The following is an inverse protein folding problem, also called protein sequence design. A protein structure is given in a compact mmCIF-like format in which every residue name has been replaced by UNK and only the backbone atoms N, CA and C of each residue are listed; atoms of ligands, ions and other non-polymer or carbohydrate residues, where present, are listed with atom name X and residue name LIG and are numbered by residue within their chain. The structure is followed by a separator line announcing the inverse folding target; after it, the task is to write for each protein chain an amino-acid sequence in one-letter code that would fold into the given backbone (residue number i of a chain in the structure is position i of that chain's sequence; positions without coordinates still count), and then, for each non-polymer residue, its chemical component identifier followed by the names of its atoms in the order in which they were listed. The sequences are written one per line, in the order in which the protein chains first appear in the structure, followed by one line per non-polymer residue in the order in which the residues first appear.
data_IF_148874040310
#
_entry.id   IF_148874040310
#
_cell.length_a   1.000
_cell.length_b   1.000
_cell.length_c   1.000
_cell.angle_alpha   90.00
_cell.angle_beta   90.00
_cell.angle_gamma   90.00
#
_symmetry.space_group_name_H-M   'P 1'
#
loop_
_entity.id
_entity.type
_entity.pdbx_description
1 polymer ?
#
# COMPACT_ATOMS: atom_id res chain seq x y z
N UNK A 1 8.41 5.35 -6.31
CA UNK A 1 7.80 6.71 -6.34
C UNK A 1 6.66 7.19 -5.46
N UNK A 2 6.53 7.79 -4.66
CA UNK A 2 5.52 8.17 -3.63
C UNK A 2 4.70 9.48 -4.00
N UNK A 3 3.52 9.73 -4.23
CA UNK A 3 3.20 11.03 -4.58
C UNK A 3 2.40 11.82 -3.41
N UNK A 4 2.14 12.88 -3.34
CA UNK A 4 1.82 13.93 -2.27
C UNK A 4 0.51 12.93 -1.90
N UNK A 5 0.02 13.23 -0.66
CA UNK A 5 -0.96 12.74 0.21
C UNK A 5 -0.85 11.45 0.85
N UNK A 6 0.58 10.44 0.51
CA UNK A 6 0.49 9.54 0.83
C UNK A 6 0.28 9.18 1.98
N UNK A 7 -0.28 7.61 2.38
CA UNK A 7 -0.41 7.24 4.10
C UNK A 7 0.15 6.18 4.18
N UNK A 8 1.59 6.14 4.88
CA UNK A 8 1.87 4.72 5.52
C UNK A 8 1.21 4.58 6.52
N UNK A 9 0.26 4.35 7.64
CA UNK A 9 -0.60 4.07 8.67
C UNK A 9 -0.36 2.46 9.64
N UNK A 10 -1.07 2.72 10.50
CA UNK A 10 -0.72 1.53 11.12
C UNK A 10 -2.53 1.21 10.91
N UNK A 11 -2.96 0.26 11.03
CA UNK A 11 -4.89 -0.45 11.09
C UNK A 11 -5.57 0.20 11.96
N UNK A 12 -4.84 0.61 13.56
CA UNK A 12 -5.51 0.92 14.89
C UNK A 12 -5.27 1.71 15.14
N UNK A 13 -5.64 2.68 15.51
CA UNK A 13 -5.45 4.33 15.88
C UNK A 13 -5.23 4.40 17.43
N UNK A 14 -5.94 3.45 18.06
CA UNK A 14 -5.79 2.88 18.85
C UNK A 14 -4.49 2.22 19.98
N UNK A 15 -3.85 1.55 19.10
CA UNK A 15 -2.37 0.97 19.66
C UNK A 15 -1.49 2.21 20.40
N UNK A 16 -1.53 2.93 20.96
CA UNK A 16 -0.97 3.76 20.97
C UNK A 16 0.58 3.21 22.03
N UNK A 17 0.20 1.99 22.42
CA UNK A 17 1.40 0.99 22.95
C UNK A 17 1.89 0.11 22.31
N UNK A 18 3.05 -0.23 22.68
CA UNK A 18 3.93 -1.26 21.87
C UNK A 18 3.40 -2.61 21.82
N UNK A 19 2.74 -3.08 20.84
CA UNK A 19 2.34 -4.59 20.13
C UNK A 19 3.20 -4.79 19.23
N UNK A 20 3.79 -6.08 20.12
CA UNK A 20 5.02 -6.60 19.47
C UNK A 20 5.04 -6.74 18.12
N UNK A 21 5.67 -6.42 17.26
CA UNK A 21 5.64 -6.71 15.90
C UNK A 21 5.56 -5.15 15.26
N UNK A 22 5.42 -5.42 14.25
CA UNK A 22 5.17 -4.75 13.13
C UNK A 22 3.74 -4.03 12.28
N UNK A 23 3.39 -2.85 12.45
CA UNK A 23 2.71 -2.27 12.91
C UNK A 23 2.13 -1.43 11.78
N UNK A 24 3.48 -0.86 10.46
CA UNK A 24 3.23 0.12 9.43
C UNK A 24 3.64 -0.68 7.96
N UNK A 25 3.19 -0.49 6.73
CA UNK A 25 3.56 -1.55 5.83
C UNK A 25 5.33 -1.69 5.21
N UNK A 26 5.41 -2.49 4.83
CA UNK A 26 6.91 -2.49 3.94
C UNK A 26 6.32 -2.33 2.43
N UNK A 27 7.58 -1.33 1.75
CA UNK A 27 7.19 -0.96 0.72
C UNK A 27 8.38 -1.70 -0.14
N UNK A 28 8.64 -2.21 -0.90
CA UNK A 28 9.45 -3.05 -2.03
C UNK A 28 9.89 -1.73 -2.59
N UNK A 29 11.10 -3.04 -3.16
CA UNK A 29 12.01 -1.62 -4.65
C UNK A 29 10.58 -1.55 -5.71
N UNK A 30 11.80 -0.13 -6.22
CA UNK A 30 10.68 0.44 -7.62
C UNK A 30 8.72 0.53 -7.54
N UNK A 31 8.06 0.52 -6.51
CA UNK A 31 6.83 0.35 -6.01
C UNK A 31 6.60 1.84 -6.32
N UNK A 32 5.11 1.99 -6.64
CA UNK A 32 4.63 3.58 -7.69
C UNK A 32 3.47 4.04 -6.58
N UNK A 33 3.37 4.67 -5.85
CA UNK A 33 2.34 5.21 -4.79
C UNK A 33 1.75 6.07 -5.25
N UNK A 34 0.25 6.01 -5.97
CA UNK A 34 -0.11 7.21 -6.36
C UNK A 34 -0.85 8.22 -5.36
N UNK A 35 -1.65 9.42 -5.63
CA UNK A 35 -1.42 10.84 -4.69
C UNK A 35 -2.83 10.52 -3.77
N UNK A 36 -2.55 10.55 -2.64
CA UNK A 36 -3.68 10.55 -1.91
C UNK A 36 -3.71 9.03 -0.87
N UNK A 37 -2.94 7.65 -1.43
CA UNK A 37 -3.55 6.26 -1.23
C UNK A 37 -3.23 6.33 0.22
N UNK A 38 -3.26 5.29 1.11
CA UNK A 38 -3.61 5.02 2.25
C UNK A 38 -3.28 3.68 2.37
N UNK A 39 -2.26 3.45 3.01
CA UNK A 39 -1.65 2.05 2.62
C UNK A 39 -1.83 1.48 4.46
N UNK A 40 -3.06 0.90 4.79
CA UNK A 40 -2.80 0.53 6.90
C UNK A 40 -2.06 -0.79 7.02
N UNK A 41 -1.64 -0.94 7.84
CA UNK A 41 -1.20 -1.83 8.89
C UNK A 41 0.01 -2.54 8.63
N UNK A 42 0.34 -4.07 9.17
CA UNK A 42 1.47 -4.73 9.22
C UNK A 42 1.56 -5.38 7.43
N UNK A 43 1.36 -4.93 6.59
CA UNK A 43 1.35 -5.59 5.23
C UNK A 43 2.38 -5.06 4.37
N UNK A 44 2.49 -5.91 3.33
CA UNK A 44 3.70 -5.77 1.59
C UNK A 44 3.48 -4.97 1.08
N UNK A 45 4.17 -4.54 0.59
CA UNK A 45 4.00 -4.40 -1.01
C UNK A 45 4.65 -4.74 -1.68
N UNK A 46 5.12 -6.02 -2.54
CA UNK A 46 6.05 -6.38 -3.00
C UNK A 46 6.56 -5.31 -4.43
N UNK A 47 7.68 -5.99 -5.30
CA UNK A 47 8.78 -4.80 -5.83
C UNK A 47 7.63 -4.93 -7.24
N UNK A 48 8.00 -3.47 -7.74
CA UNK A 48 7.32 -3.27 -9.18
C UNK A 48 5.80 -3.08 -9.17
N UNK A 49 5.16 -3.09 -7.78
CA UNK A 49 3.40 -2.87 -7.63
C UNK A 49 3.41 -1.20 -7.36
N UNK A 50 2.37 -1.22 -7.85
CA UNK A 50 1.40 -0.07 -8.17
C UNK A 50 0.44 -0.08 -7.41
N UNK A 51 0.21 1.10 -6.74
CA UNK A 51 -0.54 1.38 -6.34
C UNK A 51 -1.75 2.94 -6.66
N UNK A 52 -2.72 2.64 -7.00
CA UNK A 52 -3.53 4.00 -7.34
C UNK A 52 -4.02 5.18 -6.75
N UNK A 53 -3.85 6.35 -7.08
CA UNK A 53 -4.56 7.01 -6.45
C UNK A 53 -5.45 7.33 -5.48
N UNK A 54 -5.73 7.53 -4.66
CA UNK A 54 -7.00 7.71 -3.29
C UNK A 54 -6.99 6.26 -3.16
N UNK A 55 -6.58 4.90 -3.12
CA UNK A 55 -6.62 3.30 -3.17
C UNK A 55 -6.46 3.76 -1.43
N UNK A 56 -7.26 2.42 -0.96
CA UNK A 56 -7.20 2.04 0.26
C UNK A 56 -6.47 0.74 0.70
N UNK A 57 -5.51 0.48 0.94
CA UNK A 57 -4.90 -0.70 0.99
C UNK A 57 -4.76 -1.30 2.13
N UNK A 58 -5.68 -2.88 2.32
CA UNK A 58 -5.75 -3.23 3.65
C UNK A 58 -4.93 -4.95 3.48
N UNK A 59 -4.15 -5.74 2.60
CA UNK A 59 -3.50 -6.42 2.33
C UNK A 59 -2.76 -6.18 1.49
N UNK A 60 -2.01 -7.64 2.04
CA UNK A 60 -0.78 -7.43 0.88
C UNK A 60 -0.78 -7.53 -0.44
N UNK A 61 0.12 -6.73 -1.06
CA UNK A 61 0.26 -6.60 -2.59
C UNK A 61 1.18 -7.00 -2.97
N UNK A 62 1.22 -8.26 -4.02
CA UNK A 62 1.84 -9.06 -4.94
C UNK A 62 3.11 -8.42 -5.96
N UNK A 63 4.51 -8.86 -6.27
CA UNK A 63 5.07 -7.98 -6.94
C UNK A 63 4.57 -8.06 -7.76
N UNK A 64 4.98 -6.99 -9.26
CA UNK A 64 4.50 -6.32 -10.29
C UNK A 64 2.75 -6.39 -10.35
N UNK A 65 2.06 -6.23 -9.47
CA UNK A 65 0.51 -6.22 -9.39
C UNK A 65 0.09 -4.65 -9.34
N UNK A 66 -1.22 -4.23 -9.79
CA UNK A 66 -2.14 -3.28 -9.68
C UNK A 66 -2.99 -3.36 -8.18
N UNK A 67 -2.50 -2.33 -7.63
CA UNK A 67 -3.86 -2.67 -6.60
C UNK A 67 -4.56 -1.11 -6.18
N UNK A 68 -6.07 -1.16 -6.70
CA UNK A 68 -6.85 0.29 -6.76
C UNK A 68 -8.21 0.08 -6.18
N UNK A 69 -9.17 1.17 -6.04
CA UNK A 69 -9.89 1.30 -4.99
C UNK A 69 -10.28 1.43 -3.75
N UNK A 70 -11.28 1.26 -3.08
CA UNK A 70 -11.61 1.24 -1.94
C UNK A 70 -12.71 0.07 -1.36
N UNK A 71 -12.42 -0.83 -0.59
CA UNK A 71 -11.42 -0.90 -0.16
C UNK A 71 -10.19 -1.51 -1.67
N UNK A 72 -8.95 -1.62 -1.66
CA UNK A 72 -8.14 -2.03 -2.92
C UNK A 72 -8.12 -2.99 -3.15
N UNK A 73 -8.21 -3.65 -4.93
CA UNK A 73 -8.22 -4.32 -5.61
C UNK A 73 -6.93 -4.81 -6.23
N UNK A 74 -6.08 -6.23 -5.68
CA UNK A 74 -5.61 -6.59 -6.44
C UNK A 74 -5.46 -7.03 -7.69
N UNK A 75 -5.08 -6.53 -9.04
CA UNK A 75 -5.50 -6.60 -10.29
C UNK A 75 -4.16 -6.82 -11.06
N UNK A 76 -4.10 -7.93 -12.53
CA UNK A 76 -2.89 -7.31 -13.16
C UNK A 76 -2.86 -6.59 -14.08
N UNK A 77 -1.20 -6.19 -13.75
CA UNK A 77 -0.61 -4.75 -13.86
C UNK A 77 -0.54 -4.89 -15.74
N UNK A 78 -1.80 -4.15 -16.02
CA UNK A 78 -1.31 -3.81 -17.85
C UNK A 78 -0.11 -3.02 -17.90
N UNK A 79 0.38 -3.18 -18.66
CA UNK A 79 1.71 -1.89 -18.97
C UNK A 79 1.30 -1.40 -20.37
N UNK A 80 0.70 -0.46 -20.15
CA UNK A 80 0.22 0.41 -21.98
C UNK A 80 1.88 0.08 -23.14
N UNK A 81 1.77 0.04 -23.84
CA UNK A 81 3.04 -0.05 -24.51
C UNK A 81 3.86 1.63 -24.65
#
# INVERSE_FOLDING_TARGET
LLYHGVTLGGKNATAREEVPGRRHPTVGNRVSIGAGAAILGAITVGDDAVIGASSVVLKDVPAGSLAVGIPAKVKKRIRHP
#
